data_IF_309225075840
#
_entry.id   IF_309225075840
#
_cell.length_a   1.000
_cell.length_b   1.000
_cell.length_c   1.000
_cell.angle_alpha   90.00
_cell.angle_beta   90.00
_cell.angle_gamma   90.00
#
_symmetry.space_group_name_H-M   'P 1'
#
loop_
_entity.id
_entity.type
_entity.pdbx_description
1 polymer ?
#
# COMPACT_ATOMS: atom_id res chain seq x y z
N UNK A 1 14.78 18.09 10.35
CA UNK A 1 15.38 17.19 11.66
C UNK A 1 14.48 16.04 11.51
N UNK A 2 15.07 14.85 11.44
CA UNK A 2 14.29 13.90 11.27
C UNK A 2 14.00 12.74 13.03
N UNK A 3 12.71 12.18 12.98
CA UNK A 3 13.48 10.87 13.74
C UNK A 3 12.40 9.58 13.55
N UNK A 4 12.79 8.62 13.45
CA UNK A 4 12.02 6.88 13.55
C UNK A 4 11.89 6.22 14.07
N UNK A 5 10.84 5.93 14.60
CA UNK A 5 10.61 5.05 15.39
C UNK A 5 10.34 3.72 14.57
N UNK A 6 10.93 2.57 14.75
CA UNK A 6 11.08 1.04 14.59
C UNK A 6 10.42 -0.01 15.22
N UNK A 7 9.08 -0.32 15.29
CA UNK A 7 8.08 -1.18 15.72
C UNK A 7 8.22 -2.68 15.58
N UNK A 8 8.90 -3.50 15.61
CA UNK A 8 9.05 -5.09 15.13
C UNK A 8 7.83 -6.49 16.14
N UNK A 9 7.30 -6.96 15.20
CA UNK A 9 6.20 -8.01 16.13
C UNK A 9 6.13 -9.28 15.33
N UNK A 10 4.66 -9.88 15.59
CA UNK A 10 3.77 -10.67 14.59
C UNK A 10 2.62 -10.48 15.25
N UNK A 11 1.76 -10.81 14.25
CA UNK A 11 0.24 -11.01 13.96
C UNK A 11 -0.12 -12.23 15.05
N UNK A 12 -0.91 -12.21 15.98
CA UNK A 12 -0.72 -13.48 16.51
C UNK A 12 -2.06 -13.52 16.47
N UNK A 13 -2.81 -14.83 16.27
CA UNK A 13 -4.07 -15.84 16.88
C UNK A 13 -4.93 -14.86 18.04
N UNK A 14 -5.84 -14.85 18.15
CA UNK A 14 -6.94 -14.25 19.15
C UNK A 14 -8.00 -15.56 19.24
N UNK A 15 -8.07 -16.31 18.13
CA UNK A 15 -8.88 -17.65 18.42
C UNK A 15 -8.76 -17.97 19.85
N UNK A 16 -9.56 -18.27 20.47
CA UNK A 16 -10.06 -18.79 21.35
C UNK A 16 -9.97 -20.19 22.35
N UNK A 17 -9.39 -21.05 20.65
CA UNK A 17 -9.19 -22.33 20.64
C UNK A 17 -7.37 -22.48 21.00
N UNK A 18 -7.50 -22.96 22.55
CA UNK A 18 -5.75 -23.53 22.74
C UNK A 18 -4.78 -24.12 22.09
N UNK A 19 -4.96 -24.28 21.35
CA UNK A 19 -4.16 -25.01 20.36
C UNK A 19 -3.70 -24.14 19.03
N UNK A 20 -4.14 -22.46 19.38
CA UNK A 20 -3.42 -21.64 18.34
C UNK A 20 -3.46 -20.46 19.26
N UNK A 21 -3.06 -21.20 20.13
CA UNK A 21 -2.68 -19.45 20.97
C UNK A 21 -1.02 -19.20 21.01
N UNK A 22 -0.36 -18.26 20.96
CA UNK A 22 0.60 -17.71 20.02
C UNK A 22 0.94 -18.23 19.16
N UNK A 23 0.17 -18.94 18.08
CA UNK A 23 0.17 -18.94 16.41
C UNK A 23 0.49 -17.95 15.78
N UNK A 24 1.26 -17.45 15.13
CA UNK A 24 1.63 -16.31 14.51
C UNK A 24 2.25 -16.15 13.44
N UNK A 25 1.39 -16.42 12.32
CA UNK A 25 1.44 -16.33 10.61
C UNK A 25 2.12 -15.64 10.14
N UNK A 26 2.30 -14.47 10.48
CA UNK A 26 2.69 -13.02 9.93
C UNK A 26 3.85 -12.55 11.18
N UNK A 27 4.86 -11.94 10.09
CA UNK A 27 6.02 -10.98 11.33
C UNK A 27 5.77 -9.98 10.83
N UNK A 28 6.04 -8.59 11.49
CA UNK A 28 6.29 -6.95 10.73
C UNK A 28 7.38 -6.34 11.20
N UNK A 29 7.12 -5.24 10.54
CA UNK A 29 8.51 -4.61 10.71
C UNK A 29 7.59 -3.13 10.28
N UNK A 30 7.74 -2.62 11.48
CA UNK A 30 6.97 -0.85 10.93
C UNK A 30 7.84 0.57 11.21
N UNK A 31 8.14 1.01 10.28
CA UNK A 31 8.96 2.51 10.39
C UNK A 31 7.77 3.35 10.15
N UNK A 32 8.30 4.26 11.33
CA UNK A 32 7.24 5.79 11.41
C UNK A 32 8.44 6.93 11.21
N UNK A 33 7.92 7.80 10.06
CA UNK A 33 9.27 8.85 10.10
C UNK A 33 8.02 9.97 10.45
N UNK A 34 8.91 10.90 11.11
CA UNK A 34 8.58 11.96 12.09
C UNK A 34 9.51 12.93 11.60
N UNK A 35 9.24 14.77 11.10
CA UNK A 35 9.85 15.53 10.45
C UNK A 35 9.60 16.45 11.57
N UNK A 36 10.73 17.21 12.27
CA UNK A 36 10.39 18.66 12.69
C UNK A 36 9.24 19.29 11.68
N UNK A 37 8.45 20.38 11.82
CA UNK A 37 7.35 21.23 11.62
C UNK A 37 6.43 20.84 10.69
N UNK A 38 6.46 18.92 10.59
CA UNK A 38 5.52 18.30 9.82
C UNK A 38 4.49 17.42 11.11
N UNK A 39 3.28 17.93 10.57
CA UNK A 39 1.84 17.45 11.37
C UNK A 39 1.36 15.83 10.28
N UNK A 40 2.14 16.07 9.68
CA UNK A 40 2.17 14.33 9.06
C UNK A 40 3.61 13.12 9.48
N UNK A 41 2.81 11.80 9.53
CA UNK A 41 4.08 10.63 9.52
C UNK A 41 4.09 10.18 8.49
N UNK A 42 5.05 9.59 7.63
CA UNK A 42 5.39 8.45 6.72
C UNK A 42 5.63 7.13 7.48
N UNK A 43 4.72 6.27 7.12
CA UNK A 43 4.41 4.83 7.63
C UNK A 43 5.03 4.35 6.64
N UNK A 44 5.89 3.05 6.80
CA UNK A 44 6.43 1.99 6.10
C UNK A 44 6.42 0.66 6.79
N UNK A 45 5.32 -0.61 6.17
CA UNK A 45 4.73 -1.36 7.14
C UNK A 45 5.17 -2.46 6.31
N UNK A 46 6.08 -3.32 6.53
CA UNK A 46 6.94 -4.29 6.49
C UNK A 46 5.95 -5.80 6.56
N UNK A 47 5.09 -6.53 6.11
CA UNK A 47 4.98 -8.16 6.53
C UNK A 47 6.39 -8.98 5.54
N UNK A 48 5.92 -10.13 6.99
CA UNK A 48 7.29 -11.22 6.37
C UNK A 48 5.75 -12.73 6.69
N UNK A 49 6.13 -13.18 5.70
CA UNK A 49 5.11 -13.85 5.36
C UNK A 49 5.97 -15.62 6.35
N UNK A 50 5.49 -16.17 7.51
CA UNK A 50 6.19 -17.08 8.49
C UNK A 50 5.45 -18.34 8.66
N UNK A 51 4.21 -18.20 8.28
CA UNK A 51 3.17 -19.64 8.36
C UNK A 51 4.16 -20.43 7.52
N UNK A 52 3.13 -21.76 7.43
CA UNK A 52 3.24 -22.84 5.99
C UNK A 52 2.23 -22.11 4.89
N UNK A 53 2.57 -22.13 3.69
CA UNK A 53 1.62 -21.34 3.19
C UNK A 53 0.71 -21.93 1.94
N UNK A 54 1.32 -23.59 2.34
CA UNK A 54 0.28 -24.54 1.77
C UNK A 54 -0.44 -25.03 2.77
N UNK A 55 -1.13 -24.18 3.96
CA UNK A 55 -2.35 -24.46 4.82
C UNK A 55 -2.91 -23.13 4.78
N UNK A 56 -2.01 -21.66 5.12
CA UNK A 56 -2.83 -20.35 5.37
C UNK A 56 -2.91 -19.26 3.79
N UNK A 57 -3.93 -18.92 4.06
CA UNK A 57 -3.90 -17.72 3.09
C UNK A 57 -4.72 -16.54 4.17
N UNK A 58 -4.52 -15.24 3.73
CA UNK A 58 -4.70 -14.18 4.50
C UNK A 58 -6.23 -13.66 3.79
N UNK A 59 -7.28 -13.57 4.51
CA UNK A 59 -8.63 -12.79 3.87
C UNK A 59 -8.06 -11.10 3.48
N UNK A 60 -7.88 -10.80 4.89
CA UNK A 60 -7.86 -8.85 4.96
C UNK A 60 -6.42 -8.88 5.71
N UNK A 61 -5.67 -7.85 5.80
CA UNK A 61 -4.29 -7.60 5.90
C UNK A 61 -4.12 -5.84 5.87
N UNK A 62 -4.40 -5.35 7.53
CA UNK A 62 -4.17 -4.32 7.32
C UNK A 62 -3.97 -3.70 8.58
N UNK A 63 -3.64 -2.00 8.40
CA UNK A 63 -3.85 -1.32 10.12
C UNK A 63 -4.95 -0.42 10.48
N UNK A 64 -5.27 -0.40 11.43
CA UNK A 64 -6.19 0.93 11.71
C UNK A 64 -5.50 1.86 12.98
N UNK A 65 -5.81 3.03 12.23
CA UNK A 65 -5.45 4.78 12.36
C UNK A 65 -6.47 5.18 13.34
N UNK A 66 -6.54 4.90 14.69
CA UNK A 66 -7.61 5.19 15.54
C UNK A 66 -7.46 6.78 15.53
N UNK A 67 -8.91 7.01 15.75
CA UNK A 67 -9.64 8.42 15.85
C UNK A 67 -10.47 8.18 17.04
N UNK A 68 -10.75 9.11 18.16
CA UNK A 68 -11.59 8.89 19.33
C UNK A 68 -12.48 9.47 18.78
N UNK A 69 -13.61 8.81 18.84
CA UNK A 69 -15.32 9.62 18.50
C UNK A 69 -15.13 10.39 19.62
N UNK A 70 -15.46 11.79 19.57
CA UNK A 70 -16.01 12.73 20.68
C UNK A 70 -17.09 12.89 19.74
N UNK A 71 -18.58 12.53 19.70
CA UNK A 71 -19.60 12.85 19.19
C UNK A 71 -19.74 12.28 17.46
N UNK A 72 -20.63 13.52 16.96
CA UNK A 72 -20.45 13.07 15.81
C UNK A 72 -18.76 13.56 14.45
N UNK A 73 -19.04 13.17 13.60
CA UNK A 73 -17.90 13.76 12.78
C UNK A 73 -18.11 13.89 11.20
N UNK A 74 -17.22 14.03 10.47
CA UNK A 74 -17.51 13.94 8.74
C UNK A 74 -16.24 13.45 8.64
N UNK A 75 -16.40 12.25 7.68
CA UNK A 75 -15.41 11.63 6.37
C UNK A 75 -15.08 12.28 5.01
N UNK A 76 -14.02 12.69 4.18
CA UNK A 76 -13.92 13.02 3.23
C UNK A 76 -12.86 12.23 2.08
N UNK A 77 -13.53 11.79 1.54
CA UNK A 77 -12.63 10.51 0.78
C UNK A 77 -12.28 11.25 -1.14
N UNK A 78 -11.31 10.69 -1.69
CA UNK A 78 -11.28 10.89 -2.99
C UNK A 78 -11.22 9.85 -4.08
N UNK A 79 -12.70 9.46 -4.18
CA UNK A 79 -13.60 8.56 -5.20
C UNK A 79 -13.45 9.29 -6.26
N UNK A 80 -12.88 9.07 -7.40
CA UNK A 80 -13.22 9.72 -8.79
C UNK A 80 -13.56 11.51 -8.62
N UNK A 81 -14.10 12.09 -7.35
CA UNK A 81 -14.12 13.06 -6.72
C UNK A 81 -13.99 13.24 -5.66
N UNK A 82 -13.96 14.74 -4.80
CA UNK A 82 -14.39 14.51 -3.29
C UNK A 82 -15.68 14.28 -3.02
N UNK A 83 -15.55 13.26 -2.36
CA UNK A 83 -17.20 12.75 -1.20
C UNK A 83 -16.78 12.99 -0.14
N UNK A 84 -17.72 13.56 0.78
CA UNK A 84 -18.17 13.80 1.79
C UNK A 84 -19.20 12.82 2.54
N UNK A 85 -19.63 12.51 3.92
CA UNK A 85 -20.85 12.28 4.47
C UNK A 85 -19.68 12.13 6.19
N UNK A 86 -21.44 12.09 6.99
CA UNK A 86 -21.40 11.84 8.23
C UNK A 86 -20.80 10.81 9.24
N UNK A 87 -19.60 11.19 9.46
CA UNK A 87 -18.98 9.72 10.55
C UNK A 87 -19.97 9.82 12.11
N UNK A 88 -20.40 8.42 11.88
CA UNK A 88 -21.73 8.55 12.28
C UNK A 88 -21.04 6.65 13.11
N UNK A 89 -20.98 6.15 14.43
CA UNK A 89 -20.76 4.59 14.83
C UNK A 89 -21.09 3.33 14.25
N UNK A 90 -22.36 3.75 13.61
CA UNK A 90 -23.40 2.42 13.21
C UNK A 90 -23.14 2.75 11.77
N UNK A 91 -22.27 3.38 10.53
CA UNK A 91 -21.86 3.14 9.51
C UNK A 91 -20.31 2.99 9.51
N UNK A 92 -19.79 2.30 8.01
CA UNK A 92 -19.00 2.00 7.81
C UNK A 92 -19.01 2.26 6.49
N UNK A 93 -17.58 3.14 5.57
CA UNK A 93 -17.92 3.45 4.45
C UNK A 93 -16.04 3.20 4.05
N UNK A 94 -16.10 2.67 2.52
CA UNK A 94 -14.85 2.04 2.14
C UNK A 94 -14.92 2.26 0.75
N UNK A 95 -13.33 2.86 0.47
CA UNK A 95 -12.93 2.93 -0.81
C UNK A 95 -12.22 1.46 -1.32
N UNK A 96 -12.44 0.40 -2.33
CA UNK A 96 -11.47 -0.89 -2.58
C UNK A 96 -10.82 -0.11 -4.33
N UNK A 97 -9.84 -0.74 -3.65
CA UNK A 97 -9.50 -0.52 -5.50
C UNK A 97 -9.17 -2.22 -5.65
N UNK A 98 -10.22 -2.57 -6.63
CA UNK A 98 -10.16 -4.03 -6.55
C UNK A 98 -9.49 -4.40 -7.52
N UNK A 99 -9.06 -3.73 -8.96
CA UNK A 99 -7.79 -3.64 -9.86
C UNK A 99 -7.45 -2.46 -10.13
N UNK A 100 -5.78 -2.96 -10.58
CA UNK A 100 -5.34 -1.35 -10.95
C UNK A 100 -6.45 -0.38 -11.84
N UNK A 101 -7.12 -0.52 -12.54
CA UNK A 101 -8.34 0.19 -13.42
C UNK A 101 -9.42 -0.02 -12.66
N UNK A 102 -10.03 -0.21 -11.77
CA UNK A 102 -11.37 -0.59 -10.90
C UNK A 102 -11.36 -0.42 -9.68
N UNK A 103 -12.27 1.10 -8.95
CA UNK A 103 -12.62 1.14 -7.51
C UNK A 103 -13.52 0.90 -7.33
N UNK A 104 -14.38 0.83 -6.32
CA UNK A 104 -15.65 1.23 -5.56
C UNK A 104 -15.29 2.04 -4.02
N UNK A 105 -16.95 2.89 -4.23
CA UNK A 105 -16.84 3.34 -3.07
C UNK A 105 -18.04 3.28 -2.33
N UNK A 106 -18.33 2.53 -1.23
CA UNK A 106 -19.54 1.81 -0.63
C UNK A 106 -19.93 2.31 0.66
N UNK A 107 -21.41 2.62 1.10
CA UNK A 107 -21.69 2.84 2.19
C UNK A 107 -22.21 1.77 3.03
N UNK A 108 -21.79 1.13 3.86
CA UNK A 108 -22.69 0.27 5.15
C UNK A 108 -23.06 0.62 5.73
N UNK A 109 -24.53 -0.06 6.42
CA UNK A 109 -25.26 0.85 7.64
C UNK A 109 -25.71 -0.37 7.96
N UNK A 110 -25.44 -1.31 8.76
CA UNK A 110 -25.86 -2.62 9.90
C UNK A 110 -25.49 -3.85 8.38
N UNK A 111 -26.51 -4.37 7.70
CA UNK A 111 -26.12 -5.33 6.61
C UNK A 111 -26.59 -4.74 5.44
N UNK A 112 -26.71 -3.63 5.24
CA UNK A 112 -27.69 -2.96 3.81
C UNK A 112 -25.96 -2.21 3.62
N UNK A 113 -26.03 -2.77 2.00
CA UNK A 113 -24.24 -2.29 1.06
C UNK A 113 -25.12 -0.98 0.38
N UNK A 114 -24.61 -0.21 0.04
CA UNK A 114 -24.99 0.66 -1.04
C UNK A 114 -23.60 1.53 -1.48
N UNK A 115 -23.67 1.05 -3.30
CA UNK A 115 -22.70 1.42 -3.93
C UNK A 115 -22.69 2.99 -4.07
N UNK A 116 -21.60 3.94 -4.00
CA UNK A 116 -22.02 5.42 -3.99
C UNK A 116 -21.36 5.31 -5.10
N UNK A 117 -19.95 5.35 -5.41
CA UNK A 117 -19.48 5.76 -6.78
C UNK A 117 -18.51 4.46 -6.87
N UNK A 118 -18.16 4.31 -8.66
CA UNK A 118 -16.83 3.55 -9.21
C UNK A 118 -16.30 4.14 -9.78
N UNK A 119 -14.80 3.63 -10.39
CA UNK A 119 -14.04 4.64 -11.24
C UNK A 119 -13.32 3.83 -11.80
N UNK A 120 -12.06 4.14 -12.26
CA UNK A 120 -10.93 3.26 -12.74
C UNK A 120 -9.94 3.39 -11.54
N UNK A 121 -9.33 4.74 -11.22
CA UNK A 121 -8.28 5.06 -10.36
C UNK A 121 -8.71 5.48 -8.76
N UNK A 122 -8.90 5.16 -7.87
CA UNK A 122 -9.16 5.73 -6.53
C UNK A 122 -7.90 7.19 -6.32
N UNK A 123 -8.63 7.79 -5.45
CA UNK A 123 -7.43 9.20 -4.96
C UNK A 123 -6.36 8.65 -4.35
N UNK A 124 -6.63 7.49 -3.32
CA UNK A 124 -5.55 6.53 -2.72
C UNK A 124 -5.34 7.91 -1.21
N UNK A 125 -6.44 8.46 -0.56
CA UNK A 125 -6.92 9.03 0.66
C UNK A 125 -7.97 9.32 1.45
N UNK A 126 -8.49 9.09 2.19
CA UNK A 126 -9.49 9.17 3.18
C UNK A 126 -9.14 10.25 4.10
N UNK A 127 -9.88 10.66 4.55
CA UNK A 127 -9.64 11.42 6.21
C UNK A 127 -10.94 11.43 6.42
N UNK A 128 -10.83 11.42 8.36
CA UNK A 128 -12.05 11.92 9.11
C UNK A 128 -11.56 12.73 10.13
N UNK A 129 -12.84 14.03 10.56
CA UNK A 129 -12.77 14.28 11.61
C UNK A 129 -13.81 14.86 12.91
N UNK A 130 -13.51 14.85 13.91
CA UNK A 130 -14.43 15.68 14.93
C UNK A 130 -14.66 17.03 14.90
N UNK A 131 -15.29 17.24 15.92
CA UNK A 131 -15.47 19.11 16.10
C UNK A 131 -13.85 19.78 16.84
N UNK A 132 -13.09 18.63 16.80
CA UNK A 132 -11.77 19.42 17.34
C UNK A 132 -10.38 18.95 16.92
N UNK A 133 -10.32 17.73 16.09
CA UNK A 133 -9.27 17.09 15.61
C UNK A 133 -10.08 16.29 14.40
N UNK A 134 -9.17 16.02 13.48
CA UNK A 134 -8.99 15.04 12.77
C UNK A 134 -7.64 14.41 11.96
N UNK A 135 -7.95 12.75 11.64
CA UNK A 135 -6.89 12.48 10.85
C UNK A 135 -7.18 11.73 9.33
N UNK A 136 -6.00 11.85 9.02
CA UNK A 136 -5.93 11.29 6.93
C UNK A 136 -5.10 10.88 7.47
N UNK A 137 -5.53 9.73 5.67
CA UNK A 137 -4.81 8.50 5.48
C UNK A 137 -4.50 8.43 3.97
N UNK A 138 -3.00 8.78 3.75
CA UNK A 138 -3.09 8.68 1.86
C UNK A 138 -1.72 7.54 1.89
N UNK A 139 -2.76 6.54 1.27
CA UNK A 139 -1.99 4.94 1.07
C UNK A 139 -1.22 4.95 -0.29
N UNK A 140 -0.27 4.82 -0.50
CA UNK A 140 0.72 5.28 -1.55
C UNK A 140 0.36 3.52 -2.60
N UNK A 141 1.04 4.03 -3.71
CA UNK A 141 0.43 2.84 -4.92
C UNK A 141 -0.96 1.68 -4.92
N UNK A 142 -2.47 2.79 -3.92
CA UNK A 142 -3.55 1.52 -4.05
C UNK A 142 -3.91 1.08 -5.48
N UNK A 143 -3.71 1.75 -6.77
CA UNK A 143 -3.82 0.83 -7.68
C UNK A 143 -2.86 -0.38 -8.42
N UNK A 144 -1.57 -0.01 -8.34
CA UNK A 144 -0.48 -0.58 -8.42
C UNK A 144 -0.59 -1.71 -7.49
N UNK A 145 -0.31 -1.42 -6.61
CA UNK A 145 -1.02 -2.65 -5.57
C UNK A 145 -2.04 -3.13 -5.25
N UNK A 146 -2.76 -3.12 -6.26
CA UNK A 146 -4.75 -4.00 -5.87
C UNK A 146 -4.40 -5.35 -5.32
N UNK A 147 -4.82 -5.77 -4.71
CA UNK A 147 -6.29 -5.23 -4.01
C UNK A 147 -6.03 -4.56 -2.91
N UNK A 148 -6.32 -3.24 -2.53
CA UNK A 148 -6.25 -2.31 -1.63
C UNK A 148 -7.45 -1.55 -1.15
N UNK A 149 -7.49 -1.58 0.00
CA UNK A 149 -8.91 -0.49 0.56
C UNK A 149 -8.41 0.02 1.72
N UNK A 150 -9.26 1.39 1.75
CA UNK A 150 -8.84 2.50 2.79
C UNK A 150 -10.84 2.74 3.34
N UNK A 151 -10.73 2.65 4.96
CA UNK A 151 -12.46 2.17 5.21
C UNK A 151 -12.25 3.58 6.25
N UNK A 152 -13.29 4.10 6.90
CA UNK A 152 -13.66 4.98 7.96
C UNK A 152 -14.96 4.45 8.60
N UNK A 153 -14.57 3.99 9.77
CA UNK A 153 -15.70 3.57 11.06
C UNK A 153 -15.60 3.89 12.44
N UNK A 154 -16.51 3.32 13.18
CA UNK A 154 -16.44 3.64 14.48
C UNK A 154 -14.96 4.13 15.51
N UNK A 155 -14.38 2.89 14.76
CA UNK A 155 -12.70 2.94 15.56
C UNK A 155 -11.83 4.22 14.97
N UNK A 156 -12.15 4.66 14.04
CA UNK A 156 -11.19 5.14 12.81
C UNK A 156 -11.18 4.88 11.73
N UNK A 157 -9.68 5.12 10.72
CA UNK A 157 -9.87 4.88 9.48
C UNK A 157 -8.91 3.59 9.72
N UNK A 158 -9.27 2.44 8.86
CA UNK A 158 -8.32 1.32 8.30
C UNK A 158 -8.13 1.66 6.99
N UNK A 159 -6.63 0.55 6.96
CA UNK A 159 -5.45 0.71 6.14
C UNK A 159 -5.19 -0.90 5.42
N UNK A 160 -5.76 -0.96 4.83
CA UNK A 160 -6.25 -2.36 3.76
C UNK A 160 -4.93 -2.61 3.08
N UNK A 161 -3.51 -3.15 3.10
CA UNK A 161 -2.71 -3.93 2.25
C UNK A 161 -3.25 -4.68 1.26
N UNK A 162 -4.27 -5.36 1.72
CA UNK A 162 -4.61 -6.33 0.84
C UNK A 162 -6.40 -6.82 1.73
N UNK A 163 -7.07 -6.44 0.91
CA UNK A 163 -8.25 -6.71 0.80
C UNK A 163 -9.17 -6.84 -0.69
N UNK A 164 -9.42 -8.13 -0.91
CA UNK A 164 -10.16 -8.08 -2.39
C UNK A 164 -11.64 -8.27 -1.67
N UNK A 165 -12.70 -7.72 -2.52
CA UNK A 165 -14.13 -7.09 -2.28
C UNK A 165 -14.85 -8.56 -2.75
N UNK A 166 -14.21 -9.59 -3.84
CA UNK A 166 -15.07 -10.64 -4.03
C UNK A 166 -14.91 -11.76 -2.71
N UNK A 167 -13.78 -11.71 -1.96
CA UNK A 167 -13.56 -12.56 -0.95
C UNK A 167 -12.24 -13.34 -1.55
N UNK A 168 -11.82 -13.34 -2.44
CA UNK A 168 -10.39 -13.69 -2.48
C UNK A 168 -9.39 -13.63 -1.78
N UNK A 169 -8.69 -14.85 -1.09
CA UNK A 169 -7.64 -15.23 -0.66
C UNK A 169 -6.23 -14.43 -0.62
N UNK A 170 -5.51 -13.98 0.01
CA UNK A 170 -3.60 -14.07 -0.49
C UNK A 170 -3.57 -15.05 -0.16
N UNK A 171 -2.70 -15.58 -1.50
CA UNK A 171 -1.82 -16.87 -1.02
C UNK A 171 -0.89 -16.79 -1.37
N UNK A 172 0.39 -17.47 -0.53
CA UNK A 172 1.38 -17.38 -0.62
C UNK A 172 1.79 -19.27 -1.49
N UNK A 173 1.34 -19.82 -1.38
CA UNK A 173 1.22 -21.21 -2.24
C UNK A 173 1.80 -21.06 -3.36
N UNK A 174 2.39 -22.34 -3.57
CA UNK A 174 3.12 -22.66 -4.78
C UNK A 174 1.94 -22.95 -6.06
N UNK A 175 2.01 -22.90 -7.04
CA UNK A 175 1.08 -22.42 -7.81
C UNK A 175 0.82 -24.10 -8.62
N UNK A 176 1.96 -24.79 -8.21
CA UNK A 176 1.38 -26.34 -8.56
C UNK A 176 2.70 -27.23 -7.81
N UNK A 177 2.43 -28.19 -7.74
CA UNK A 177 3.14 -29.24 -6.89
C UNK A 177 4.14 -29.97 -7.54
N UNK A 178 4.11 -29.93 -8.88
CA UNK A 178 5.01 -30.40 -9.68
C UNK A 178 6.10 -29.42 -9.38
N UNK A 179 7.45 -29.59 -9.60
CA UNK A 179 9.03 -28.45 -9.83
C UNK A 179 9.71 -29.05 -10.84
N UNK A 180 9.52 -27.41 -11.48
CA UNK A 180 9.92 -26.90 -12.46
C UNK A 180 11.15 -26.79 -12.42
N UNK A 181 11.89 -28.02 -12.19
CA UNK A 181 13.62 -27.66 -11.97
C UNK A 181 14.34 -27.09 -13.40
N UNK A 182 14.00 -26.98 -14.49
CA UNK A 182 14.10 -25.88 -15.32
C UNK A 182 14.41 -24.64 -15.47
N UNK A 183 13.18 -24.12 -14.70
CA UNK A 183 12.79 -22.59 -14.24
C UNK A 183 13.82 -22.61 -13.28
N UNK A 184 14.80 -23.42 -12.69
CA UNK A 184 15.31 -22.73 -11.52
C UNK A 184 14.57 -23.12 -9.82
N UNK A 185 13.19 -24.06 -10.18
CA UNK A 185 12.68 -24.27 -9.09
C UNK A 185 13.28 -25.07 -7.92
N UNK A 186 13.06 -25.05 -6.80
CA UNK A 186 13.19 -26.30 -5.32
C UNK A 186 12.00 -26.56 -4.66
N UNK A 187 12.06 -27.38 -4.43
CA UNK A 187 11.45 -28.21 -3.29
C UNK A 187 10.35 -27.26 -2.24
N UNK A 188 11.24 -26.81 -1.88
CA UNK A 188 10.94 -25.59 -0.88
C UNK A 188 10.88 -24.27 -1.27
N UNK A 189 10.58 -23.78 -2.54
CA UNK A 189 10.00 -22.56 -3.58
C UNK A 189 8.57 -22.37 -3.05
N UNK A 190 8.14 -22.13 -1.83
CA UNK A 190 7.22 -21.49 -1.41
C UNK A 190 6.90 -20.02 -0.55
N UNK A 191 5.97 -19.21 -0.98
CA UNK A 191 5.92 -17.87 0.02
C UNK A 191 6.50 -17.83 1.23
N UNK A 192 7.23 -18.48 2.20
CA UNK A 192 7.67 -18.21 3.17
C UNK A 192 9.23 -17.57 3.30
N UNK A 193 9.00 -16.53 3.98
CA UNK A 193 10.19 -16.10 3.62
C UNK A 193 9.46 -14.60 2.99
N UNK A 194 9.41 -14.68 2.28
CA UNK A 194 8.32 -13.47 1.41
C UNK A 194 8.12 -12.52 2.11
N UNK A 195 8.53 -10.91 1.57
CA UNK A 195 7.72 -9.78 2.36
C UNK A 195 7.50 -8.51 1.11
N UNK A 196 6.56 -8.13 2.15
CA UNK A 196 5.94 -6.70 1.10
C UNK A 196 6.08 -5.41 2.18
N UNK A 197 6.17 -4.61 1.62
CA UNK A 197 6.67 -3.08 2.24
C UNK A 197 5.58 -2.29 1.39
N UNK A 198 4.42 -1.89 2.50
CA UNK A 198 3.35 -1.20 1.99
C UNK A 198 3.39 0.31 2.97
N UNK A 199 3.34 1.28 1.81
CA UNK A 199 3.83 2.57 2.26
C UNK A 199 2.33 3.53 2.61
N UNK A 200 2.02 4.54 3.31
CA UNK A 200 1.20 5.44 3.75
C UNK A 200 1.30 6.31 4.33
N UNK A 201 0.93 7.14 4.19
CA UNK A 201 1.13 8.35 5.44
C UNK A 201 -0.22 8.99 6.86
N UNK A 202 -0.19 9.20 7.32
CA UNK A 202 -1.01 9.97 8.60
C UNK A 202 -0.80 11.30 8.73
N UNK A 203 -1.77 12.09 8.04
CA UNK A 203 -1.82 13.46 8.47
C UNK A 203 -2.58 13.28 9.39
N UNK A 204 -2.22 14.96 10.23
CA UNK A 204 -3.20 14.80 11.80
C UNK A 204 -3.47 16.69 11.42
N UNK A 205 -4.51 16.88 11.31
CA UNK A 205 -5.38 18.86 11.56
C UNK A 205 -6.27 18.85 12.48
N UNK A 206 -6.34 20.38 12.82
CA UNK A 206 -7.53 20.39 13.40
C UNK A 206 -8.83 20.70 12.63
N UNK A 207 -9.84 20.49 13.20
CA UNK A 207 -10.71 20.26 12.61
C UNK A 207 -11.38 21.45 11.73
N UNK A 208 -12.23 21.22 10.55
CA UNK A 208 -12.18 21.84 9.55
C UNK A 208 -11.23 22.25 8.95
N UNK A 209 -9.78 22.01 9.11
CA UNK A 209 -8.74 22.36 8.35
C UNK A 209 -8.10 21.25 7.31
N UNK A 210 -9.19 20.06 7.35
CA UNK A 210 -9.10 18.89 6.48
C UNK A 210 -8.97 19.62 4.49
N UNK A 211 -7.72 18.78 4.34
CA UNK A 211 -7.14 19.14 2.70
C UNK A 211 -7.06 18.04 1.69
N UNK A 212 -8.16 17.58 1.28
CA UNK A 212 -7.59 16.66 0.39
C UNK A 212 -6.35 16.55 -0.69
N UNK A 213 -5.89 17.93 -0.94
CA UNK A 213 -4.74 18.36 -1.96
C UNK A 213 -3.60 17.83 -0.90
N UNK A 214 -3.81 18.39 -0.02
CA UNK A 214 -2.51 17.94 0.62
C UNK A 214 -2.46 15.97 1.26
N UNK A 215 -3.29 15.42 1.14
CA UNK A 215 -3.56 14.59 1.36
C UNK A 215 -2.59 13.80 -0.13
N UNK A 216 -3.36 14.23 -1.41
CA UNK A 216 -3.01 13.72 -2.35
C UNK A 216 -1.59 14.03 -2.95
N UNK A 217 -0.96 15.32 -2.13
CA UNK A 217 0.38 15.54 -2.08
C UNK A 217 1.70 14.71 -1.64
N UNK A 218 0.46 14.00 -0.72
CA UNK A 218 1.74 13.48 0.35
C UNK A 218 2.19 11.92 -0.26
N UNK A 219 0.69 11.51 -1.61
CA UNK A 219 1.16 10.50 -2.47
C UNK A 219 2.33 10.61 -3.26
N UNK A 220 2.59 11.40 -3.45
CA UNK A 220 3.42 11.98 -4.28
C UNK A 220 4.83 12.68 -3.40
N UNK A 221 5.73 12.40 -2.78
CA UNK A 221 6.96 12.88 -1.80
C UNK A 221 8.00 13.33 -2.61
N UNK A 222 8.35 14.35 -2.56
CA UNK A 222 9.42 15.22 -3.13
C UNK A 222 10.47 14.60 -3.44
N UNK A 223 11.06 13.83 -4.10
CA UNK A 223 12.68 13.45 -4.14
C UNK A 223 13.80 14.45 -4.46
N UNK A 224 14.66 14.55 -3.94
CA UNK A 224 15.61 15.45 -3.66
C UNK A 224 16.92 14.16 -4.40
N UNK A 225 17.36 14.42 -5.72
CA UNK A 225 18.54 14.15 -5.91
C UNK A 225 19.80 14.75 -5.78
N UNK A 226 20.70 14.49 -5.78
CA UNK A 226 22.15 14.56 -6.42
C UNK A 226 22.92 15.14 -7.54
N UNK A 227 23.69 15.47 -8.28
CA UNK A 227 24.04 16.13 -9.54
C UNK A 227 24.61 14.70 -9.76
N UNK A 228 24.27 14.23 -11.04
CA UNK A 228 25.00 12.90 -11.46
C UNK A 228 26.53 13.02 -11.44
N UNK A 229 26.62 14.21 -12.41
CA UNK A 229 28.28 14.59 -12.45
C UNK A 229 29.13 14.54 -10.83
N UNK A 230 28.94 15.46 -9.76
CA UNK A 230 28.99 15.14 -8.51
C UNK A 230 29.11 13.55 -8.26
N UNK A 231 28.48 13.20 -8.57
CA UNK A 231 27.99 11.47 -7.59
C UNK A 231 29.85 10.62 -8.29
N UNK A 232 29.69 11.02 -9.51
CA UNK A 232 31.19 9.86 -10.34
C UNK A 232 32.05 10.63 -10.19
N UNK A 233 32.12 11.82 -10.12
CA UNK A 233 33.42 12.58 -9.28
C UNK A 233 33.67 12.55 -8.02
N UNK A 234 33.42 11.92 -7.06
CA UNK A 234 33.20 11.56 -5.51
C UNK A 234 33.82 10.10 -5.36
N UNK A 235 33.53 9.09 -6.48
CA UNK A 235 34.12 7.86 -6.41
C UNK A 235 33.07 7.35 -5.47
N UNK A 236 32.31 7.60 -5.09
CA UNK A 236 30.89 6.54 -3.57
C UNK A 236 31.07 5.73 -4.51
N UNK A 237 30.36 5.59 -5.51
CA UNK A 237 29.74 4.46 -6.02
C UNK A 237 30.67 3.39 -6.95
N UNK A 238 32.05 3.77 -7.21
CA UNK A 238 32.61 3.08 -7.94
C UNK A 238 33.01 4.21 -9.17
N UNK A 239 33.16 3.73 -10.49
CA UNK A 239 33.47 4.90 -12.20
C UNK A 239 32.28 4.33 -12.48
N UNK A 240 31.74 5.43 -13.20
CA UNK A 240 30.15 4.85 -13.75
C UNK A 240 30.61 6.19 -14.73
N UNK A 241 30.28 6.04 -15.97
CA UNK A 241 30.29 6.81 -17.28
C UNK A 241 28.81 8.03 -17.01
N UNK A 242 28.85 8.89 -16.91
CA UNK A 242 27.99 10.09 -16.99
C UNK A 242 27.18 10.75 -18.32
N UNK A 243 27.83 9.56 -19.45
CA UNK A 243 27.01 9.98 -20.48
C UNK A 243 27.01 11.30 -21.49
N UNK A 244 27.95 11.08 -22.52
CA UNK A 244 28.15 12.07 -23.51
C UNK A 244 28.80 11.68 -25.23
N UNK A 245 29.86 10.49 -25.07
CA UNK A 245 30.25 9.84 -25.74
C UNK A 245 29.58 9.08 -27.42
N UNK A 246 28.74 7.93 -26.61
CA UNK A 246 27.96 6.82 -27.36
C UNK A 246 26.45 7.35 -27.61
N UNK A 247 26.10 8.44 -28.37
CA UNK A 247 24.78 8.41 -28.65
C UNK A 247 23.91 7.47 -29.01
N UNK A 248 24.46 6.22 -30.21
CA UNK A 248 23.75 5.39 -30.47
C UNK A 248 23.10 4.65 -29.48
N UNK A 249 23.96 3.95 -28.60
CA UNK A 249 24.06 3.59 -27.25
C UNK A 249 22.82 4.12 -26.41
N UNK A 250 23.15 5.36 -25.83
CA UNK A 250 22.19 6.34 -24.99
C UNK A 250 21.15 6.66 -25.95
N UNK A 251 20.62 6.10 -27.03
CA UNK A 251 19.29 5.97 -27.65
C UNK A 251 18.35 4.69 -27.50
N UNK A 252 19.36 3.57 -27.43
CA UNK A 252 19.36 2.28 -27.62
C UNK A 252 18.43 1.69 -25.82
N UNK A 253 19.50 2.39 -24.99
CA UNK A 253 18.93 2.27 -23.56
C UNK A 253 18.01 2.97 -23.19
N UNK A 254 17.57 4.40 -23.39
CA UNK A 254 16.74 5.28 -23.32
C UNK A 254 15.60 4.10 -24.06
N UNK A 255 15.30 3.79 -25.13
CA UNK A 255 14.69 3.27 -25.87
C UNK A 255 13.97 1.98 -25.37
N UNK A 256 15.27 0.65 -25.08
CA UNK A 256 15.00 -0.05 -23.93
C UNK A 256 13.64 0.27 -22.35
N UNK A 257 14.74 1.23 -22.26
CA UNK A 257 13.32 1.88 -21.00
C UNK A 257 12.19 2.41 -20.96
N UNK A 258 11.99 2.91 -21.94
CA UNK A 258 10.86 3.02 -22.63
C UNK A 258 9.41 2.02 -22.85
N UNK A 259 10.01 1.53 -23.55
CA UNK A 259 9.65 -0.01 -23.95
C UNK A 259 9.12 -1.02 -22.88
N UNK A 260 10.15 -0.58 -21.79
CA UNK A 260 9.74 -1.46 -20.84
C UNK A 260 9.08 -0.77 -20.07
N UNK A 261 8.48 0.83 -19.65
CA UNK A 261 7.83 1.38 -19.18
C UNK A 261 6.48 1.09 -19.77
N UNK A 262 6.46 1.35 -21.21
CA UNK A 262 5.13 0.94 -21.84
C UNK A 262 4.68 -0.25 -21.60
N UNK A 263 5.29 -1.85 -21.53
CA UNK A 263 4.91 -2.91 -21.02
C UNK A 263 4.25 -3.32 -19.95
N UNK A 264 4.64 -2.46 -18.82
CA UNK A 264 4.77 -2.59 -17.53
C UNK A 264 3.18 -1.73 -17.76
N UNK A 265 2.89 -0.81 -18.05
CA UNK A 265 1.12 -0.56 -18.45
C UNK A 265 0.41 -1.68 -19.48
N UNK A 266 0.95 -1.84 -20.77
CA UNK A 266 0.40 -2.35 -21.61
C UNK A 266 -0.26 -4.08 -20.68
N UNK A 267 0.49 -4.70 -20.21
CA UNK A 267 0.51 -6.13 -19.65
C UNK A 267 0.31 -5.55 -17.86
N UNK A 268 0.05 -4.94 -17.51
CA UNK A 268 -0.54 -4.54 -16.46
C UNK A 268 0.62 -5.26 -15.63
N UNK A 269 1.64 -5.21 -15.44
CA UNK A 269 2.34 -6.27 -14.20
C UNK A 269 2.00 -4.92 -13.01
N UNK A 270 1.12 -5.54 -12.29
CA UNK A 270 0.42 -4.75 -11.11
C UNK A 270 -0.11 -6.02 -10.18
N UNK A 271 -0.10 -5.23 -9.17
CA UNK A 271 -1.02 -6.79 -8.31
C UNK A 271 0.14 -6.13 -6.65
N UNK A 272 -0.44 -6.82 -5.48
CA UNK A 272 0.31 -6.65 -4.55
C UNK A 272 1.51 -7.21 -4.35
N UNK A 273 1.67 -8.43 -5.14
CA UNK A 273 3.39 -9.03 -5.35
C UNK A 273 4.04 -8.33 -6.24
N UNK A 274 3.15 -8.08 -7.47
CA UNK A 274 3.82 -8.20 -8.34
C UNK A 274 4.07 -6.52 -8.77
N UNK A 275 3.84 -5.67 -8.37
CA UNK A 275 4.18 -4.45 -8.45
C UNK A 275 5.89 -4.25 -8.65
N UNK A 276 6.55 -3.67 -9.56
CA UNK A 276 7.76 -3.58 -9.12
C UNK A 276 8.68 -4.33 -10.06
N UNK A 277 8.40 -5.49 -10.17
CA UNK A 277 8.46 -6.72 -10.76
C UNK A 277 8.17 -6.16 -12.56
N UNK A 278 9.57 -7.24 -13.75
CA UNK A 278 8.98 -7.64 -14.74
C UNK A 278 9.30 -9.04 -15.06
N UNK A 279 8.60 -9.33 -16.52
CA UNK A 279 8.86 -10.37 -16.98
C UNK A 279 10.43 -10.73 -17.70
N UNK A 280 10.88 -11.91 -17.49
CA UNK A 280 12.18 -12.03 -17.70
C UNK A 280 12.32 -12.16 -19.31
N UNK A 281 11.28 -13.34 -19.91
CA UNK A 281 10.98 -13.71 -21.23
C UNK A 281 9.63 -13.55 -21.49
N UNK A 282 9.78 -12.92 -23.10
CA UNK A 282 8.77 -12.81 -24.10
C UNK A 282 8.60 -13.77 -25.00
N UNK A 283 7.18 -14.18 -25.23
CA UNK A 283 6.62 -15.06 -26.82
C UNK A 283 5.98 -14.16 -27.63
#
# INVERSE_FOLDING_TARGET
MRAVICCRGAYESIAPMHHYAGYRPLRFATRIYAYAGKAHVRVVHTVIVTCNPRETEVEELGLRVPILPEGSGTWRVGAGRVMEGPWVPERYALLSQRLDNHFYWEEYEGVERAARAEGERAAGWICAENGRVGVGVALRYMAEEYPKALGVGAQGIDVFFWRDPEGRRLSCKRYAEEVAWHEGEGVYADGTGTAKSSEFFVDFFRAESASGERLQGLLHPPQVSVDPDWVVQSGAIGGLATGAEFPRSDRMLTGFVDWMEGHIERYRWKGFFDWGDVMATWE
#
